data_IF_093695210068
#
_entry.id   IF_093695210068
#
_cell.length_a   1.000
_cell.length_b   1.000
_cell.length_c   1.000
_cell.angle_alpha   90.00
_cell.angle_beta   90.00
_cell.angle_gamma   90.00
#
_symmetry.space_group_name_H-M   'P 1'
#
loop_
_entity.id
_entity.type
_entity.pdbx_description
1 polymer ?
#
# COMPACT_ATOMS: atom_id res chain seq x y z
N UNK A 1 -31.38 9.22 8.94
CA UNK A 1 -29.94 9.00 8.93
C UNK A 1 -28.92 9.84 10.26
N UNK A 2 -28.83 9.10 11.34
CA UNK A 2 -28.30 9.14 12.98
C UNK A 2 -26.90 9.41 12.52
N UNK A 3 -26.51 10.54 13.11
CA UNK A 3 -24.95 11.40 13.67
C UNK A 3 -24.00 9.80 13.64
N UNK A 4 -24.22 8.75 13.99
CA UNK A 4 -23.62 7.64 14.16
C UNK A 4 -22.40 7.76 13.32
N UNK A 5 -22.46 7.79 11.77
CA UNK A 5 -21.45 7.84 10.70
C UNK A 5 -20.46 8.87 10.60
N UNK A 6 -20.79 10.08 11.17
CA UNK A 6 -19.54 10.84 11.50
C UNK A 6 -18.63 10.98 12.38
N UNK A 7 -18.84 9.74 13.55
CA UNK A 7 -17.77 9.60 14.74
C UNK A 7 -16.60 8.35 14.12
N UNK A 8 -15.54 8.84 14.55
CA UNK A 8 -14.67 7.94 14.73
C UNK A 8 -14.00 7.36 15.91
N UNK A 9 -13.08 6.33 16.39
CA UNK A 9 -13.08 6.46 17.72
C UNK A 9 -11.11 6.73 17.85
N UNK A 10 -10.79 7.78 17.75
CA UNK A 10 -9.15 8.13 18.09
C UNK A 10 -8.35 7.38 18.77
N UNK A 11 -7.26 7.17 17.57
CA UNK A 11 -6.16 5.69 17.45
C UNK A 11 -5.71 5.95 18.56
N UNK A 12 -4.86 6.88 19.03
CA UNK A 12 -4.11 7.31 20.17
C UNK A 12 -4.72 7.33 21.88
N UNK A 13 -6.19 7.57 21.91
CA UNK A 13 -6.94 8.04 23.03
C UNK A 13 -8.10 6.70 23.36
N UNK A 14 -8.52 6.72 21.98
CA UNK A 14 -10.03 5.83 22.22
C UNK A 14 -10.87 6.69 21.95
N UNK A 15 -10.90 8.15 22.46
CA UNK A 15 -12.30 8.70 22.16
C UNK A 15 -12.97 8.87 21.26
N UNK A 16 -14.30 9.05 21.24
CA UNK A 16 -15.02 9.68 19.76
C UNK A 16 -14.37 10.69 19.11
N UNK A 17 -14.59 10.71 18.21
CA UNK A 17 -14.19 11.71 16.88
C UNK A 17 -14.52 11.66 16.15
N UNK A 18 -15.39 13.00 15.75
CA UNK A 18 -15.97 13.23 14.41
C UNK A 18 -14.71 13.56 13.45
N UNK A 19 -15.23 12.66 12.32
CA UNK A 19 -14.40 12.49 10.93
C UNK A 19 -14.24 14.38 10.55
N UNK A 20 -13.23 14.66 9.55
CA UNK A 20 -12.61 15.50 9.59
C UNK A 20 -12.16 16.69 10.33
N UNK A 21 -11.72 16.31 12.01
CA UNK A 21 -11.10 17.13 12.75
C UNK A 21 -10.37 16.53 13.19
N UNK A 22 -9.30 16.75 14.37
CA UNK A 22 -8.18 16.21 14.92
C UNK A 22 -8.91 15.88 16.33
N UNK A 23 -8.22 14.90 17.26
CA UNK A 23 -9.11 14.51 17.98
C UNK A 23 -8.66 15.98 19.30
N UNK A 24 -9.56 16.33 19.80
CA UNK A 24 -9.25 17.37 20.67
C UNK A 24 -8.60 17.19 22.35
N UNK A 25 -8.76 15.29 22.54
CA UNK A 25 -7.89 15.15 23.42
C UNK A 25 -6.66 15.17 23.52
N UNK A 26 -6.32 14.00 22.23
CA UNK A 26 -4.59 14.50 22.13
C UNK A 26 -3.84 15.51 21.84
N UNK A 27 -4.55 16.59 20.86
CA UNK A 27 -4.03 18.10 20.67
C UNK A 27 -4.19 18.44 21.63
N UNK A 28 -4.89 18.65 22.74
CA UNK A 28 -4.99 19.63 24.11
C UNK A 28 -3.62 19.28 25.27
N UNK A 29 -2.99 17.85 24.41
CA UNK A 29 -1.72 17.41 25.19
C UNK A 29 -0.26 17.74 24.72
N UNK A 30 -0.65 18.13 23.87
CA UNK A 30 0.74 18.97 23.25
C UNK A 30 1.74 20.06 24.11
N UNK A 31 1.34 20.72 25.16
CA UNK A 31 2.27 21.36 26.07
C UNK A 31 1.96 21.07 27.22
N UNK A 32 1.63 20.17 27.87
CA UNK A 32 1.87 19.49 28.87
C UNK A 32 2.30 17.88 28.70
N UNK A 33 3.54 17.88 29.25
CA UNK A 33 4.00 16.71 29.04
C UNK A 33 3.33 15.09 29.15
N UNK A 34 3.05 14.24 27.88
CA UNK A 34 2.61 13.20 28.16
C UNK A 34 2.71 12.36 29.17
N UNK A 35 1.65 12.84 29.88
CA UNK A 35 1.63 11.66 31.50
C UNK A 35 1.15 10.39 30.64
N UNK A 36 2.33 9.60 31.51
CA UNK A 36 2.39 8.10 30.71
C UNK A 36 1.17 7.28 30.78
N UNK A 37 0.26 7.81 29.53
CA UNK A 37 -0.82 7.34 28.93
C UNK A 37 -0.57 5.46 29.35
N UNK A 38 -1.73 5.27 30.52
CA UNK A 38 -1.61 3.60 30.94
C UNK A 38 -1.39 3.21 29.44
N UNK A 39 -1.06 2.14 29.05
CA UNK A 39 -1.11 1.52 27.70
C UNK A 39 -2.55 0.83 27.49
N UNK A 40 -3.14 2.12 27.39
CA UNK A 40 -4.68 1.43 26.63
C UNK A 40 -4.66 0.64 25.40
N UNK A 41 -5.18 -0.57 25.21
CA UNK A 41 -5.25 -1.55 24.08
C UNK A 41 -5.39 -0.42 23.36
N UNK A 42 -5.18 -0.40 22.19
CA UNK A 42 -5.34 0.65 21.22
C UNK A 42 -6.96 0.02 20.41
N UNK A 43 -7.69 1.08 19.37
CA UNK A 43 -8.86 0.06 19.12
C UNK A 43 -8.80 -0.70 17.46
N UNK A 44 -7.60 -0.64 17.47
CA UNK A 44 -7.65 -1.63 16.97
C UNK A 44 -6.57 -2.56 17.29
N UNK A 45 -5.72 -2.35 18.20
CA UNK A 45 -5.06 -3.36 18.61
C UNK A 45 -6.01 -5.03 19.06
N UNK A 46 -5.67 -6.31 18.58
CA UNK A 46 -6.81 -7.44 18.27
C UNK A 46 -5.56 -8.26 19.88
N UNK A 47 -6.22 -9.15 20.50
CA UNK A 47 -5.05 -10.00 21.03
C UNK A 47 -4.35 -10.83 20.40
N UNK A 48 -3.34 -11.10 21.04
CA UNK A 48 -2.25 -11.83 20.03
C UNK A 48 -2.67 -13.08 19.41
N UNK A 49 -4.17 -14.05 20.20
CA UNK A 49 -4.06 -14.90 19.67
C UNK A 49 -5.22 -14.99 18.50
N UNK A 50 -5.87 -13.36 18.09
CA UNK A 50 -6.81 -13.29 16.61
C UNK A 50 -5.85 -12.19 15.75
N UNK A 51 -4.56 -12.43 15.93
CA UNK A 51 -3.60 -12.23 15.44
C UNK A 51 -3.62 -12.66 13.28
N UNK A 52 -4.18 -14.01 14.05
CA UNK A 52 -4.34 -14.57 12.82
C UNK A 52 -3.20 -15.12 12.27
N UNK A 53 -1.89 -14.84 13.26
CA UNK A 53 -0.52 -15.74 12.27
C UNK A 53 -0.25 -16.57 13.22
N UNK A 54 -0.79 -17.65 13.26
CA UNK A 54 -0.21 -19.27 13.45
C UNK A 54 0.71 -19.19 12.14
N UNK A 55 1.44 -18.20 12.20
CA UNK A 55 2.68 -18.70 11.05
C UNK A 55 3.55 -19.20 11.74
N UNK A 56 4.06 -20.29 11.34
CA UNK A 56 5.06 -21.26 11.80
C UNK A 56 6.26 -20.67 11.80
N UNK A 57 6.62 -20.49 13.27
CA UNK A 57 8.38 -20.03 14.00
C UNK A 57 9.56 -20.32 13.49
N UNK A 58 8.95 -20.97 11.90
CA UNK A 58 10.38 -21.32 10.94
C UNK A 58 10.58 -20.35 10.01
N UNK A 59 11.62 -19.90 9.60
CA UNK A 59 12.42 -18.92 8.73
C UNK A 59 11.29 -19.03 7.03
N UNK A 60 10.46 -18.62 6.68
CA UNK A 60 10.11 -18.21 5.21
C UNK A 60 10.48 -18.31 4.49
N UNK A 61 10.58 -19.37 3.74
CA UNK A 61 10.97 -19.40 2.42
C UNK A 61 10.39 -18.95 1.30
N UNK A 62 10.66 -17.63 1.03
CA UNK A 62 9.88 -16.45 0.25
C UNK A 62 9.97 -17.54 -1.60
N UNK A 63 11.61 -18.30 -1.84
CA UNK A 63 11.89 -18.75 -3.02
C UNK A 63 10.57 -19.94 -3.33
N UNK A 64 10.63 -20.73 -2.53
CA UNK A 64 10.34 -21.93 -2.22
C UNK A 64 8.41 -21.73 -2.31
N UNK A 65 7.98 -20.81 -1.68
CA UNK A 65 6.30 -20.38 -1.47
C UNK A 65 6.01 -19.66 -3.02
N UNK A 66 7.39 -19.31 -3.47
CA UNK A 66 7.07 -18.32 -5.21
C UNK A 66 7.28 -19.69 -6.02
N UNK A 67 7.86 -20.46 -6.13
CA UNK A 67 8.56 -21.60 -6.70
C UNK A 67 6.83 -22.46 -7.15
N UNK A 68 6.14 -22.78 -5.75
CA UNK A 68 5.02 -23.83 -5.06
C UNK A 68 3.32 -23.08 -5.52
N UNK A 69 3.72 -21.93 -5.43
CA UNK A 69 2.19 -21.44 -5.92
C UNK A 69 1.98 -20.26 -6.95
N UNK A 70 3.04 -19.99 -7.11
CA UNK A 70 3.19 -19.09 -9.08
C UNK A 70 4.11 -20.06 -9.68
N UNK A 71 4.72 -20.97 -9.53
CA UNK A 71 5.52 -21.71 -9.95
C UNK A 71 6.51 -21.33 -10.91
N UNK A 72 7.39 -21.73 -11.90
CA UNK A 72 8.93 -21.69 -12.28
C UNK A 72 8.70 -21.11 -13.84
N UNK A 73 7.47 -20.36 -14.37
CA UNK A 73 6.85 -19.92 -15.41
C UNK A 73 8.36 -18.59 -15.38
N UNK A 74 9.05 -18.59 -16.58
CA UNK A 74 10.52 -17.23 -16.55
C UNK A 74 9.29 -16.56 -16.78
N UNK A 75 9.76 -15.05 -16.47
CA UNK A 75 8.88 -14.08 -16.92
C UNK A 75 9.26 -13.92 -18.27
N UNK A 76 8.45 -14.21 -19.17
CA UNK A 76 8.06 -14.20 -20.11
C UNK A 76 9.06 -12.59 -20.96
N UNK A 77 9.88 -12.87 -21.17
CA UNK A 77 10.49 -11.36 -22.07
C UNK A 77 9.81 -11.06 -22.99
N UNK A 78 9.07 -10.06 -22.61
CA UNK A 78 7.70 -9.57 -24.12
C UNK A 78 8.48 -8.74 -24.60
N UNK A 79 9.38 -9.62 -25.89
CA UNK A 79 10.08 -9.35 -26.69
C UNK A 79 8.92 -8.44 -27.57
N UNK A 80 9.80 -7.45 -28.28
CA UNK A 80 9.00 -6.13 -29.03
C UNK A 80 9.33 -7.35 -30.44
N UNK A 81 8.91 -7.70 -30.93
CA UNK A 81 8.93 -8.77 -32.55
C UNK A 81 9.24 -8.05 -33.50
N UNK A 82 10.00 -8.44 -33.99
CA UNK A 82 10.81 -7.74 -35.38
C UNK A 82 10.36 -7.12 -36.71
N UNK A 83 8.61 -7.24 -36.48
CA UNK A 83 7.71 -6.62 -37.17
C UNK A 83 7.47 -5.22 -36.61
N UNK A 84 7.47 -4.86 -35.44
CA UNK A 84 7.49 -3.33 -34.79
C UNK A 84 8.69 -2.65 -35.15
N UNK A 85 9.60 -3.57 -34.53
CA UNK A 85 10.96 -2.70 -34.90
C UNK A 85 11.14 -1.78 -36.64
N UNK A 86 10.95 -3.02 -37.84
CA UNK A 86 10.77 -2.13 -39.08
C UNK A 86 9.33 -1.23 -39.27
N UNK A 87 8.53 -1.35 -38.61
CA UNK A 87 7.34 -0.38 -38.63
C UNK A 87 7.98 0.78 -37.62
N UNK A 88 9.07 1.15 -36.88
CA UNK A 88 9.65 2.04 -36.19
C UNK A 88 10.38 2.84 -37.27
N UNK A 89 11.24 1.75 -37.89
CA UNK A 89 12.21 2.57 -38.86
C UNK A 89 11.43 2.82 -39.69
N UNK A 90 10.69 2.95 -40.71
CA UNK A 90 9.91 3.17 -41.51
C UNK A 90 9.31 4.64 -41.26
N UNK A 91 8.18 4.59 -40.50
CA UNK A 91 7.93 5.64 -39.40
C UNK A 91 8.74 7.05 -39.00
N UNK A 92 10.37 6.51 -38.67
CA UNK A 92 11.34 7.24 -38.87
C UNK A 92 11.58 7.74 -40.09
N UNK A 93 11.72 7.04 -40.92
CA UNK A 93 12.58 7.50 -42.48
C UNK A 93 11.03 8.31 -43.21
N UNK A 94 10.12 8.38 -43.00
CA UNK A 94 9.42 9.18 -43.30
C UNK A 94 9.55 10.39 -42.74
N UNK A 95 9.71 10.53 -41.52
CA UNK A 95 9.56 11.66 -41.01
C UNK A 95 10.79 12.58 -41.19
N UNK A 96 12.01 11.75 -41.76
CA UNK A 96 12.82 12.78 -41.86
C UNK A 96 13.38 13.43 -43.43
N UNK A 97 12.26 11.83 -44.36
CA UNK A 97 12.05 12.78 -45.99
C UNK A 97 10.92 13.97 -45.88
N UNK A 98 9.81 13.58 -45.01
CA UNK A 98 9.24 14.66 -44.64
C UNK A 98 10.03 16.22 -44.36
N UNK A 99 10.88 16.19 -43.06
CA UNK A 99 11.24 17.17 -42.39
C UNK A 99 12.22 18.05 -43.74
N UNK A 100 12.92 17.50 -44.65
CA UNK A 100 13.91 17.23 -45.55
C UNK A 100 13.39 17.93 -46.91
N UNK A 101 12.23 17.24 -47.54
CA UNK A 101 11.10 17.38 -48.63
C UNK A 101 10.22 18.41 -48.15
N UNK A 102 10.32 19.45 -46.92
CA UNK A 102 9.66 20.66 -46.51
C UNK A 102 10.36 21.92 -46.89
#
# INVERSE_FOLDING_TARGET
MTNDALNYLCPTCGSEVRVGGSCPRCKAGEGKGRRRQRRVAKSWEQDESADGLDLPDEDFDYDEFVAREFGKVPHRRLGVSPWWWLLGVLALAAIIVGAFFR
#
